data_IF_892164004275
#
_entry.id   IF_892164004275
#
_cell.length_a   1.000
_cell.length_b   1.000
_cell.length_c   1.000
_cell.angle_alpha   90.00
_cell.angle_beta   90.00
_cell.angle_gamma   90.00
#
_symmetry.space_group_name_H-M   'P 1'
#
loop_
_entity.id
_entity.type
_entity.pdbx_description
1 polymer ?
#
# COMPACT_ATOMS: atom_id res chain seq x y z
N UNK A 1 -24.93 7.31 5.89
CA UNK A 1 -23.96 6.94 5.33
C UNK A 1 -22.76 7.12 6.45
N UNK A 2 -21.91 6.23 6.73
CA UNK A 2 -21.10 6.83 7.47
C UNK A 2 -19.82 7.05 7.11
N UNK A 3 -19.01 7.93 7.85
CA UNK A 3 -17.66 8.74 7.28
C UNK A 3 -16.99 7.57 6.81
N UNK A 4 -16.30 8.15 5.32
CA UNK A 4 -15.45 7.49 5.20
C UNK A 4 -14.08 7.84 5.80
N UNK A 5 -13.47 6.59 5.93
CA UNK A 5 -12.35 6.23 7.54
C UNK A 5 -11.34 5.85 6.07
N UNK A 6 -10.19 6.53 5.39
CA UNK A 6 -9.70 5.45 4.74
C UNK A 6 -8.59 4.92 5.42
N UNK A 7 -8.12 3.06 4.78
CA UNK A 7 -6.35 3.02 5.31
C UNK A 7 -5.75 2.98 4.07
N UNK A 8 -4.30 3.32 4.73
CA UNK A 8 -3.25 3.28 3.85
C UNK A 8 -2.23 2.16 3.75
N UNK A 9 -1.71 1.89 2.54
CA UNK A 9 -0.55 1.02 2.46
C UNK A 9 0.29 1.68 2.23
N UNK A 10 1.46 1.80 2.90
CA UNK A 10 3.04 2.75 2.30
C UNK A 10 3.69 1.44 1.63
N UNK A 11 4.11 1.81 0.33
CA UNK A 11 4.98 1.22 -0.15
C UNK A 11 6.42 1.48 0.36
N UNK A 12 7.44 0.25 0.09
CA UNK A 12 8.57 0.05 0.67
C UNK A 12 9.77 1.42 0.62
N UNK A 13 9.78 2.11 -0.48
CA UNK A 13 10.24 3.29 -0.91
C UNK A 13 9.43 4.76 0.48
N UNK A 14 8.12 4.08 0.74
CA UNK A 14 7.60 5.11 1.76
C UNK A 14 7.88 4.90 3.68
N UNK A 15 8.65 3.60 3.66
CA UNK A 15 8.23 3.19 4.73
C UNK A 15 8.70 3.44 5.97
N UNK A 16 9.86 4.41 5.64
CA UNK A 16 10.31 5.27 7.41
C UNK A 16 9.00 6.08 7.36
N UNK A 17 8.36 6.54 6.72
CA UNK A 17 7.35 7.75 7.18
C UNK A 17 6.01 6.71 7.60
N UNK A 18 5.64 5.55 7.02
CA UNK A 18 4.63 4.85 7.76
C UNK A 18 4.93 4.37 9.11
N UNK A 19 6.67 3.95 9.69
CA UNK A 19 6.48 3.54 10.52
C UNK A 19 6.69 4.73 11.58
N UNK A 20 7.21 6.09 11.31
CA UNK A 20 6.65 6.84 12.25
C UNK A 20 5.16 7.66 12.36
N UNK A 21 4.48 7.51 11.07
CA UNK A 21 2.93 7.41 11.82
C UNK A 21 2.63 6.44 12.50
N UNK A 22 2.59 5.13 12.09
CA UNK A 22 2.64 4.04 13.50
C UNK A 22 3.03 4.33 14.46
N UNK A 23 4.28 4.53 14.46
CA UNK A 23 4.54 5.00 15.93
C UNK A 23 4.02 6.05 16.93
N UNK A 24 3.78 6.79 15.90
CA UNK A 24 2.37 7.70 16.17
C UNK A 24 1.53 7.56 16.80
N UNK A 25 0.85 6.32 16.66
CA UNK A 25 -0.83 6.36 17.10
C UNK A 25 -1.56 6.07 16.10
N UNK A 26 -1.08 6.16 14.63
CA UNK A 26 -1.57 6.34 13.57
C UNK A 26 -2.52 4.50 13.50
N UNK A 27 -3.36 4.29 13.69
CA UNK A 27 -3.62 2.31 13.23
C UNK A 27 -4.25 2.14 12.05
N UNK A 28 -4.52 3.34 11.15
CA UNK A 28 -4.61 3.32 9.33
C UNK A 28 -4.06 3.22 8.57
N UNK A 29 -2.61 3.00 8.78
CA UNK A 29 -1.42 3.30 8.30
C UNK A 29 -0.38 1.71 8.42
N UNK A 30 -0.55 0.70 7.12
CA UNK A 30 -0.03 -0.54 6.95
C UNK A 30 1.71 -0.52 6.09
N UNK A 31 2.32 -1.16 5.89
CA UNK A 31 3.14 -1.03 5.37
C UNK A 31 4.04 -2.59 5.35
N UNK A 32 5.30 -3.11 4.05
CA UNK A 32 5.43 -3.83 4.52
C UNK A 32 6.65 -4.57 5.37
N UNK A 33 6.18 -5.24 6.02
CA UNK A 33 6.41 -6.31 7.73
C UNK A 33 5.30 -5.27 8.58
N UNK A 34 3.99 -5.19 8.46
CA UNK A 34 3.01 -4.35 9.36
C UNK A 34 2.98 -6.10 10.26
N UNK A 35 2.92 -6.07 11.66
CA UNK A 35 2.19 -6.66 12.61
C UNK A 35 1.07 -7.55 11.93
N UNK A 36 -0.37 -6.68 11.85
CA UNK A 36 -1.30 -6.75 11.32
C UNK A 36 -1.99 -7.28 9.34
N UNK A 37 -0.48 -6.99 8.84
CA UNK A 37 -0.58 -7.56 7.59
C UNK A 37 0.75 -8.21 6.98
N UNK A 38 0.72 -9.50 7.69
CA UNK A 38 1.41 -10.79 7.65
C UNK A 38 2.20 -11.29 6.03
N UNK A 39 0.85 -11.22 5.61
CA UNK A 39 0.83 -11.46 4.00
C UNK A 39 1.79 -10.65 3.20
N UNK A 40 1.98 -9.36 3.48
CA UNK A 40 3.20 -8.53 3.09
C UNK A 40 4.48 -8.44 3.80
N UNK A 41 5.72 -9.31 3.39
CA UNK A 41 6.57 -9.04 3.85
C UNK A 41 7.14 -8.00 3.38
N UNK A 42 8.51 -7.46 4.00
CA UNK A 42 10.05 -6.76 4.18
C UNK A 42 10.15 -7.28 2.76
N UNK A 43 10.94 -6.45 2.04
CA UNK A 43 10.88 -6.80 0.83
C UNK A 43 10.53 -7.51 -0.50
N UNK A 44 8.63 -7.07 -0.38
CA UNK A 44 7.66 -7.75 -0.93
C UNK A 44 7.55 -6.64 -2.12
N UNK A 45 7.30 -7.48 -3.65
CA UNK A 45 7.58 -6.46 -4.69
C UNK A 45 6.31 -5.92 -4.77
N UNK A 46 6.16 -4.93 -5.95
CA UNK A 46 5.20 -4.66 -6.77
C UNK A 46 3.89 -5.66 -6.75
N UNK A 47 4.24 -6.31 -7.41
CA UNK A 47 3.11 -7.35 -8.08
C UNK A 47 2.63 -8.50 -7.30
N UNK A 48 3.72 -8.14 -6.41
CA UNK A 48 3.25 -9.55 -4.71
C UNK A 48 2.29 -8.98 -3.79
N UNK A 49 2.77 -7.79 -3.11
CA UNK A 49 1.59 -6.31 -2.61
C UNK A 49 0.39 -6.10 -3.44
N UNK A 50 0.25 -5.85 -4.47
CA UNK A 50 -0.83 -4.93 -5.13
C UNK A 50 -1.92 -5.83 -4.83
N UNK A 51 -2.22 -7.25 -5.16
CA UNK A 51 -3.39 -8.63 -4.85
C UNK A 51 -3.64 -8.11 -3.48
N UNK A 52 -3.26 -7.96 -2.41
CA UNK A 52 -3.31 -8.18 -1.49
C UNK A 52 -3.80 -7.19 -0.68
N UNK A 53 -3.17 -5.88 -1.23
CA UNK A 53 -3.68 -4.06 -0.85
C UNK A 53 -5.25 -3.98 -1.40
N UNK A 54 -5.51 -4.46 -2.79
CA UNK A 54 -6.40 -4.30 -3.55
C UNK A 54 -7.50 -4.79 -2.97
N UNK A 55 -7.43 -6.64 -2.31
CA UNK A 55 -8.25 -6.83 -1.64
C UNK A 55 -9.04 -6.52 -0.15
N UNK A 56 -7.77 -5.85 0.24
CA UNK A 56 -7.86 -4.73 1.68
C UNK A 56 -8.94 -3.59 1.38
N UNK A 57 -8.82 -3.26 0.06
CA UNK A 57 -9.66 -1.65 -0.48
C UNK A 57 -8.43 -0.34 0.38
N UNK A 58 -7.06 -0.85 0.70
CA UNK A 58 -6.41 -0.32 0.69
C UNK A 58 -6.16 1.10 -0.03
N UNK A 59 -5.31 2.54 0.40
CA UNK A 59 -4.61 3.18 -0.46
C UNK A 59 -3.46 3.03 -0.54
N UNK A 60 -2.62 3.04 -1.54
CA UNK A 60 -1.20 2.80 -2.01
C UNK A 60 -0.65 4.06 -1.64
N UNK A 61 0.90 4.38 -0.45
CA UNK A 61 1.39 5.27 -0.77
C UNK A 61 2.90 4.92 -1.23
N UNK A 62 2.84 5.97 -2.45
CA UNK A 62 4.34 5.50 -3.05
C UNK A 62 5.07 6.47 -4.02
N UNK A 63 6.55 6.35 -3.46
CA UNK A 63 7.18 7.79 -4.21
C UNK A 63 7.75 6.95 -5.76
N UNK A 64 6.74 5.97 -6.24
CA UNK A 64 7.86 5.31 -7.58
C UNK A 64 6.42 6.01 -8.72
N UNK A 65 6.83 6.89 -9.10
CA UNK A 65 6.34 7.68 -10.27
C UNK A 65 6.02 6.63 -11.91
N UNK A 66 6.95 6.00 -11.44
CA UNK A 66 6.96 4.65 -12.73
C UNK A 66 6.04 3.87 -12.92
N UNK A 67 5.39 3.27 -11.36
CA UNK A 67 4.77 1.75 -11.24
C UNK A 67 3.72 2.04 -12.09
N UNK A 68 2.95 3.18 -12.49
CA UNK A 68 1.91 3.27 -13.52
C UNK A 68 1.94 3.11 -14.89
N UNK A 69 3.66 3.05 -15.13
CA UNK A 69 3.98 3.58 -16.30
C UNK A 69 4.25 1.63 -17.17
N UNK A 70 4.81 0.65 -16.01
CA UNK A 70 5.47 -0.21 -16.47
C UNK A 70 4.49 -1.43 -16.63
N UNK A 71 4.17 -2.26 -17.75
CA UNK A 71 3.16 -2.62 -18.57
C UNK A 71 2.76 -3.76 -17.33
N UNK A 72 3.29 -4.36 -16.55
CA UNK A 72 2.62 -5.61 -15.43
C UNK A 72 2.01 -4.74 -14.17
N UNK A 73 2.30 -3.44 -13.85
CA UNK A 73 2.13 -3.54 -12.81
C UNK A 73 0.81 -2.27 -13.03
N UNK A 74 0.83 -1.58 -14.31
CA UNK A 74 -0.11 -1.09 -14.55
C UNK A 74 -1.34 -1.96 -15.43
N UNK A 75 -1.17 -2.95 -15.44
CA UNK A 75 -2.12 -4.18 -15.11
C UNK A 75 -2.96 -4.69 -14.25
N UNK A 76 -1.62 -5.07 -13.12
CA UNK A 76 -2.17 -4.86 -11.67
C UNK A 76 -2.66 -4.23 -10.96
N UNK A 77 -2.30 -2.68 -11.36
CA UNK A 77 -3.48 -1.59 -10.83
C UNK A 77 -5.05 -1.94 -11.32
N UNK A 78 -5.29 -1.83 -12.56
CA UNK A 78 -6.36 -2.04 -13.00
C UNK A 78 -7.12 -3.42 -12.61
N UNK A 79 -6.59 -4.44 -12.74
CA UNK A 79 -7.34 -5.80 -12.46
C UNK A 79 -7.40 -5.62 -10.79
N UNK A 80 -6.61 -5.12 -9.73
CA UNK A 80 -6.87 -5.36 -8.19
C UNK A 80 -7.74 -3.90 -8.10
N UNK A 81 -7.70 -3.05 -8.95
CA UNK A 81 -8.68 -1.57 -8.62
C UNK A 81 -7.45 -0.68 -7.59
N UNK A 82 -6.21 -0.81 -7.45
CA UNK A 82 -5.63 -0.21 -6.72
C UNK A 82 -5.70 1.37 -7.13
N UNK A 83 -6.10 2.12 -5.44
CA UNK A 83 -6.20 3.18 -5.96
C UNK A 83 -4.91 3.53 -4.86
N UNK A 84 -4.47 4.53 -5.44
CA UNK A 84 -3.04 4.86 -4.96
C UNK A 84 -2.43 6.69 -4.79
N UNK A 85 -1.33 7.77 -3.84
CA UNK A 85 -1.35 8.53 -3.93
C UNK A 85 0.41 8.60 -3.76
N UNK A 86 0.77 9.63 -4.76
CA UNK A 86 2.48 9.85 -4.79
C UNK A 86 2.74 10.98 -5.26
#
# INVERSE_FOLDING_TARGET
>A
MSPFSPAYFADENALGMAKILARGGRTDVFYPGHPDLPEVPLGALDLEWMPIVGARGLIAITRDRRIRTRPAELDAYITYGIRSVG
#
